data_IF_348687584141
#
_entry.id   IF_348687584141
#
_cell.length_a   1.000
_cell.length_b   1.000
_cell.length_c   1.000
_cell.angle_alpha   90.00
_cell.angle_beta   90.00
_cell.angle_gamma   90.00
#
_symmetry.space_group_name_H-M   'P 1'
#
loop_
_entity.id
_entity.type
_entity.pdbx_description
1 polymer ?
#
# COMPACT_ATOMS: atom_id res chain seq x y z
N UNK A 1 -4.88 29.70 -5.73
CA UNK A 1 -4.96 28.40 -4.90
C UNK A 1 -4.80 26.96 -5.82
N UNK A 2 -3.87 25.94 -5.59
CA UNK A 2 -4.14 24.83 -6.31
C UNK A 2 -5.32 24.27 -5.52
N UNK A 3 -6.37 23.64 -6.01
CA UNK A 3 -7.51 22.89 -5.70
C UNK A 3 -7.35 21.23 -5.25
N UNK A 4 -7.02 21.42 -3.38
CA UNK A 4 -7.00 20.51 -2.84
C UNK A 4 -8.35 19.97 -2.43
N UNK A 5 -8.22 18.52 -2.57
CA UNK A 5 -9.62 17.84 -2.20
C UNK A 5 -9.12 18.07 -0.59
N UNK A 6 -10.34 18.46 -0.40
CA UNK A 6 -10.66 18.89 1.47
C UNK A 6 -11.93 17.91 1.47
N UNK A 7 -11.66 17.92 2.92
CA UNK A 7 -13.04 17.22 3.99
C UNK A 7 -14.16 17.60 3.57
N UNK A 8 -14.69 19.22 3.26
CA UNK A 8 -15.49 19.61 2.81
C UNK A 8 -16.27 19.70 1.75
N UNK A 9 -15.00 19.45 0.58
CA UNK A 9 -15.22 18.86 -0.53
C UNK A 9 -15.40 17.61 -0.94
N UNK A 10 -15.13 16.75 -0.13
CA UNK A 10 -15.75 15.23 0.74
C UNK A 10 -16.92 14.88 0.86
N UNK A 11 -17.26 15.95 1.81
CA UNK A 11 -18.53 16.13 2.41
C UNK A 11 -19.73 16.22 1.68
N UNK A 12 -19.33 17.18 0.80
CA UNK A 12 -20.34 17.65 -0.50
C UNK A 12 -20.71 16.68 -1.32
N UNK A 13 -19.49 16.04 -1.46
CA UNK A 13 -19.42 15.25 -3.12
C UNK A 13 -20.22 13.61 -2.61
N UNK A 14 -19.75 12.96 -0.87
CA UNK A 14 -20.24 11.66 -0.97
C UNK A 14 -20.79 12.52 0.62
N UNK A 15 -22.09 12.89 0.11
CA UNK A 15 -22.81 13.05 1.05
C UNK A 15 -23.86 12.21 1.63
N UNK A 16 -23.62 10.91 1.32
CA UNK A 16 -24.52 9.84 1.53
C UNK A 16 -24.00 8.36 0.68
N UNK A 17 -24.99 7.17 1.20
CA UNK A 17 -24.56 5.77 0.42
C UNK A 17 -24.78 6.34 -1.13
N UNK A 18 -25.70 6.93 -1.21
CA UNK A 18 -26.44 6.58 -2.53
C UNK A 18 -25.51 7.39 -3.60
N UNK A 19 -25.14 8.56 -3.33
CA UNK A 19 -23.71 9.26 -3.72
C UNK A 19 -22.27 8.46 -3.76
N UNK A 20 -22.12 7.99 -3.00
CA UNK A 20 -21.13 6.53 -2.73
C UNK A 20 -21.37 5.14 -3.79
N UNK A 21 -22.59 5.01 -4.14
CA UNK A 21 -22.38 3.70 -4.79
C UNK A 21 -22.46 4.16 -6.17
N UNK A 22 -23.18 5.23 -6.50
CA UNK A 22 -23.43 5.73 -7.75
C UNK A 22 -21.74 6.03 -8.51
N UNK A 23 -21.49 6.92 -7.60
CA UNK A 23 -19.56 7.10 -8.28
C UNK A 23 -18.85 5.68 -8.06
N UNK A 24 -19.02 4.93 -7.13
CA UNK A 24 -18.60 3.26 -7.52
C UNK A 24 -19.04 2.84 -8.94
N UNK A 25 -20.73 2.83 -9.22
CA UNK A 25 -21.09 2.42 -10.69
C UNK A 25 -20.15 2.86 -11.48
N UNK A 26 -20.00 4.43 -11.49
CA UNK A 26 -19.30 5.07 -12.82
C UNK A 26 -18.24 4.57 -12.91
N UNK A 27 -17.75 4.68 -11.87
CA UNK A 27 -15.82 4.06 -12.18
C UNK A 27 -15.97 2.58 -12.54
N UNK A 28 -16.57 1.63 -12.20
CA UNK A 28 -16.46 -0.18 -12.60
C UNK A 28 -17.02 -0.32 -13.86
N UNK A 29 -18.20 0.96 -14.37
CA UNK A 29 -18.67 0.56 -15.84
C UNK A 29 -18.92 2.26 -16.05
N UNK A 30 -17.36 2.30 -17.06
CA UNK A 30 -17.28 4.01 -17.31
C UNK A 30 -18.00 3.76 -18.48
N UNK A 31 -18.20 3.02 -19.27
CA UNK A 31 -18.68 2.89 -20.60
C UNK A 31 -19.82 1.96 -20.80
N UNK A 32 -20.64 1.96 -19.77
CA UNK A 32 -21.87 1.81 -19.01
C UNK A 32 -21.93 0.17 -18.96
N UNK A 33 -23.23 -0.54 -18.55
CA UNK A 33 -23.26 -2.05 -17.88
C UNK A 33 -23.44 -2.82 -19.18
N UNK A 34 -22.60 -3.74 -19.39
CA UNK A 34 -23.35 -5.26 -20.33
C UNK A 34 -24.49 -6.20 -19.42
N UNK A 35 -25.49 -6.45 -20.21
CA UNK A 35 -25.91 -7.08 -19.40
C UNK A 35 -25.98 -8.77 -20.06
N UNK A 36 -25.64 -9.58 -18.95
CA UNK A 36 -25.14 -11.10 -19.60
C UNK A 36 -26.57 -11.55 -20.49
N UNK A 37 -27.72 -11.32 -20.18
CA UNK A 37 -29.22 -12.00 -20.64
C UNK A 37 -29.91 -11.29 -22.17
N UNK A 38 -29.36 -9.81 -21.97
CA UNK A 38 -29.91 -9.29 -23.37
C UNK A 38 -28.66 -8.54 -24.56
N UNK A 39 -27.42 -9.34 -23.77
CA UNK A 39 -26.31 -9.38 -24.61
C UNK A 39 -25.84 -8.25 -24.99
N UNK A 40 -26.49 -6.64 -24.67
CA UNK A 40 -25.60 -5.63 -25.19
C UNK A 40 -25.83 -4.27 -23.89
N UNK A 41 -25.03 -3.58 -24.00
CA UNK A 41 -24.98 -2.58 -22.99
C UNK A 41 -26.69 -1.98 -23.02
N UNK A 42 -27.23 -1.75 -21.86
CA UNK A 42 -28.31 -1.75 -21.63
C UNK A 42 -28.25 -0.21 -20.11
N UNK A 43 -29.67 0.23 -19.89
CA UNK A 43 -29.69 1.25 -18.79
C UNK A 43 -30.47 0.34 -17.52
N UNK A 44 -29.65 0.43 -16.52
CA UNK A 44 -29.31 -0.24 -15.45
C UNK A 44 -30.23 0.79 -14.26
N UNK A 45 -31.44 0.47 -13.49
CA UNK A 45 -32.09 1.09 -12.92
C UNK A 45 -31.78 0.60 -11.08
N UNK A 46 -31.37 1.77 -10.47
CA UNK A 46 -30.92 1.41 -9.21
C UNK A 46 -32.50 1.23 -8.28
N UNK A 47 -31.93 0.15 -7.59
CA UNK A 47 -33.11 -0.70 -6.38
C UNK A 47 -33.11 0.35 -5.23
N UNK A 48 -34.58 0.35 -4.80
CA UNK A 48 -34.47 1.37 -3.50
C UNK A 48 -34.18 0.78 -2.38
N UNK A 49 -34.42 -0.72 -2.24
CA UNK A 49 -34.26 -1.28 -0.77
C UNK A 49 -32.89 -1.81 -0.76
N UNK A 50 -31.84 -2.29 -1.95
CA UNK A 50 -30.73 -2.79 -1.86
C UNK A 50 -29.67 -2.12 -2.66
N UNK A 51 -28.00 -2.30 -2.24
CA UNK A 51 -27.32 -1.35 -3.36
C UNK A 51 -27.12 -2.16 -4.81
N UNK A 52 -27.97 -2.13 -5.10
CA UNK A 52 -28.18 -2.97 -6.88
C UNK A 52 -28.58 -1.53 -7.54
N UNK A 53 -28.30 -2.49 -9.25
CA UNK A 53 -28.79 -1.84 -10.03
C UNK A 53 -29.39 -3.22 -11.07
N UNK A 54 -31.00 -2.48 -11.72
CA UNK A 54 -31.50 -3.97 -12.55
C UNK A 54 -31.82 -3.84 -13.68
N UNK A 55 -31.85 -4.20 -14.71
CA UNK A 55 -32.02 -3.81 -16.43
C UNK A 55 -33.22 -4.41 -16.59
N UNK A 56 -33.74 -3.96 -17.40
CA UNK A 56 -35.67 -4.50 -17.73
C UNK A 56 -35.55 -5.98 -18.08
N UNK A 57 -34.63 -6.92 -18.12
CA UNK A 57 -34.98 -7.68 -18.41
C UNK A 57 -35.00 -8.74 -16.97
N UNK A 58 -34.60 -8.09 -15.51
CA UNK A 58 -34.82 -8.37 -14.51
C UNK A 58 -32.92 -9.25 -13.92
N UNK A 59 -32.21 -9.20 -15.08
CA UNK A 59 -30.57 -9.05 -14.78
C UNK A 59 -30.32 -7.76 -13.61
N UNK A 60 -29.41 -8.35 -12.61
CA UNK A 60 -29.11 -7.52 -11.58
C UNK A 60 -27.65 -7.24 -11.33
N UNK A 61 -27.11 -6.19 -11.38
CA UNK A 61 -25.71 -6.28 -10.66
C UNK A 61 -25.62 -5.56 -9.61
N UNK A 62 -24.66 -5.60 -8.55
CA UNK A 62 -23.84 -5.06 -7.82
C UNK A 62 -22.62 -4.30 -7.74
N UNK A 63 -22.53 -2.54 -7.96
CA UNK A 63 -21.48 -2.15 -7.98
C UNK A 63 -20.09 -2.89 -6.94
N UNK A 64 -20.65 -3.17 -5.21
CA UNK A 64 -20.13 -3.95 -4.53
C UNK A 64 -19.63 -4.96 -4.73
N UNK A 65 -19.90 -6.21 -5.67
CA UNK A 65 -19.26 -7.05 -6.01
C UNK A 65 -17.98 -7.47 -6.56
N UNK A 66 -17.39 -8.03 -5.89
CA UNK A 66 -15.89 -8.60 -6.08
C UNK A 66 -14.99 -7.21 -5.60
N UNK A 67 -15.78 -6.36 -4.87
CA UNK A 67 -14.59 -5.34 -4.11
C UNK A 67 -14.51 -5.23 -2.46
N UNK A 68 -13.83 -4.58 -1.75
CA UNK A 68 -13.64 -4.38 -0.52
C UNK A 68 -14.89 -4.07 0.40
N UNK A 69 -15.69 -3.41 -0.51
CA UNK A 69 -17.22 -3.00 0.30
C UNK A 69 -18.22 -4.29 0.16
N UNK A 70 -17.87 -5.67 -0.59
CA UNK A 70 -18.47 -6.26 -0.93
C UNK A 70 -19.24 -7.58 0.68
N UNK A 71 -20.39 -7.38 0.28
CA UNK A 71 -21.47 -7.73 1.85
C UNK A 71 -21.19 -7.02 3.12
N UNK A 72 -20.71 -6.35 2.58
CA UNK A 72 -20.54 -4.96 4.09
C UNK A 72 -21.94 -4.57 4.55
N UNK A 73 -21.96 -4.07 5.82
CA UNK A 73 -23.14 -4.00 6.53
C UNK A 73 -22.94 -2.20 7.41
N UNK A 74 -21.48 -2.05 7.01
CA UNK A 74 -21.12 -0.77 7.31
C UNK A 74 -21.62 0.01 6.38
N UNK A 75 -21.95 1.58 6.39
CA UNK A 75 -22.07 2.74 5.77
C UNK A 75 -21.21 3.08 4.25
N UNK A 76 -21.48 2.83 2.85
CA UNK A 76 -20.25 3.19 2.13
C UNK A 76 -19.70 4.31 2.41
N UNK A 77 -20.52 5.44 2.55
CA UNK A 77 -20.12 6.85 3.00
C UNK A 77 -18.45 6.80 4.09
N UNK A 78 -19.35 5.71 4.82
CA UNK A 78 -17.47 5.77 5.82
C UNK A 78 -16.62 5.01 5.46
N UNK A 79 -16.51 4.06 4.63
CA UNK A 79 -15.89 3.35 3.73
C UNK A 79 -15.11 4.68 3.16
N UNK A 80 -15.76 5.29 2.61
CA UNK A 80 -15.61 6.58 1.43
C UNK A 80 -14.49 7.41 2.22
N UNK A 81 -15.01 7.97 3.58
CA UNK A 81 -13.83 8.48 4.62
C UNK A 81 -12.66 7.89 4.82
N UNK A 82 -13.37 6.67 5.34
CA UNK A 82 -11.75 6.09 5.62
C UNK A 82 -10.57 5.74 4.55
N UNK A 83 -11.05 5.91 3.42
CA UNK A 83 -10.36 5.66 2.26
C UNK A 83 -9.55 7.72 1.89
N UNK A 84 -10.27 8.38 2.18
CA UNK A 84 -10.35 9.38 2.02
C UNK A 84 -8.88 10.03 3.07
N UNK A 85 -9.04 9.90 4.58
CA UNK A 85 -7.96 9.74 5.02
C UNK A 85 -6.96 9.28 5.58
N UNK A 86 -6.99 7.85 4.88
CA UNK A 86 -5.67 7.36 4.49
C UNK A 86 -4.88 7.49 3.20
N UNK A 87 -5.34 8.24 2.53
CA UNK A 87 -4.91 9.21 0.76
C UNK A 87 -4.37 10.24 1.35
N UNK A 88 -5.31 11.03 2.20
CA UNK A 88 -4.80 12.42 2.35
C UNK A 88 -3.51 12.80 3.67
N UNK A 89 -3.45 11.58 4.95
CA UNK A 89 -2.93 11.70 5.92
C UNK A 89 -1.49 10.80 5.46
N UNK A 90 -0.47 12.00 5.44
CA UNK A 90 1.10 11.22 4.73
C UNK A 90 1.67 10.24 5.64
N UNK A 91 1.13 10.68 7.09
CA UNK A 91 2.11 9.75 8.41
C UNK A 91 0.82 8.18 8.27
N UNK A 92 0.20 8.24 8.14
CA UNK A 92 -1.55 7.45 7.76
C UNK A 92 -1.47 7.79 9.44
N UNK A 93 -2.86 6.93 9.67
CA UNK A 93 -3.91 7.42 10.91
C UNK A 93 -4.16 6.10 11.25
N UNK A 94 -4.62 6.22 12.90
CA UNK A 94 -4.73 4.57 13.65
C UNK A 94 -6.08 4.20 13.43
N UNK A 95 -6.18 3.34 13.59
CA UNK A 95 -7.86 2.67 13.28
C UNK A 95 -8.56 2.97 15.03
N UNK A 96 -7.57 3.42 15.85
CA UNK A 96 -8.65 3.46 17.11
C UNK A 96 -8.92 5.81 16.78
N UNK A 97 -8.30 6.17 15.67
CA UNK A 97 -9.03 7.77 15.25
C UNK A 97 -10.18 7.19 14.82
N UNK A 98 -9.72 6.63 13.25
CA UNK A 98 -10.71 6.19 12.21
C UNK A 98 -11.98 5.71 13.44
N UNK A 99 -12.25 4.70 14.66
CA UNK A 99 -13.03 4.54 15.60
C UNK A 99 -14.40 5.82 16.25
N UNK A 100 -12.77 6.45 16.87
CA UNK A 100 -13.49 8.07 17.36
C UNK A 100 -14.27 8.82 16.31
N UNK A 101 -13.94 9.04 14.84
CA UNK A 101 -14.57 10.05 14.47
C UNK A 101 -15.85 9.54 13.59
N UNK A 102 -15.83 7.95 13.28
CA UNK A 102 -17.01 7.62 12.50
C UNK A 102 -17.84 6.59 13.95
N UNK A 103 -17.30 6.68 14.99
CA UNK A 103 -18.21 5.97 16.18
C UNK A 103 -18.50 4.85 15.79
N UNK A 104 -18.00 3.89 15.18
CA UNK A 104 -17.95 2.40 14.76
C UNK A 104 -17.17 1.85 15.58
N UNK A 105 -17.43 0.27 16.08
CA UNK A 105 -16.33 -0.40 16.66
C UNK A 105 -15.09 -0.44 16.31
N UNK A 106 -13.47 -0.46 17.35
CA UNK A 106 -12.52 -1.19 16.75
C UNK A 106 -12.20 -1.76 15.82
N UNK A 107 -13.01 -3.19 16.13
CA UNK A 107 -12.81 -4.34 15.08
C UNK A 107 -13.44 -3.38 13.61
N UNK A 108 -14.06 -3.03 13.26
CA UNK A 108 -14.55 -2.63 11.71
C UNK A 108 -13.60 -1.48 11.43
N UNK A 109 -13.52 -0.70 12.16
CA UNK A 109 -12.19 0.51 11.79
C UNK A 109 -10.93 -0.37 11.39
N UNK A 110 -10.31 -0.99 11.90
CA UNK A 110 -9.19 -1.67 11.79
C UNK A 110 -9.47 -2.80 10.13
N UNK A 111 -10.81 -3.36 10.28
CA UNK A 111 -11.21 -4.16 8.95
C UNK A 111 -10.91 -3.34 7.86
N UNK A 112 -11.63 -2.04 8.24
CA UNK A 112 -11.93 -1.29 7.06
C UNK A 112 -9.87 -0.84 6.50
N UNK A 113 -9.66 -0.44 7.52
CA UNK A 113 -7.75 0.26 7.08
C UNK A 113 -7.56 -1.48 6.37
N UNK A 114 -7.63 -2.46 6.56
CA UNK A 114 -6.75 -3.65 6.24
C UNK A 114 -7.38 -3.84 4.89
N UNK A 115 -8.54 -3.80 4.69
CA UNK A 115 -9.26 -3.73 3.33
C UNK A 115 -8.57 -3.01 2.42
N UNK A 116 -8.64 -1.86 2.52
CA UNK A 116 -7.92 -0.32 2.12
C UNK A 116 -6.38 -0.83 1.60
N UNK A 117 -5.53 -0.60 2.33
CA UNK A 117 -3.75 -1.65 2.43
C UNK A 117 -4.06 -2.68 1.28
N UNK A 118 -4.90 -3.34 1.08
CA UNK A 118 -4.87 -4.32 0.68
C UNK A 118 -4.90 -4.13 -1.32
N UNK A 119 -5.88 -2.67 -1.20
CA UNK A 119 -5.52 -2.00 -2.39
C UNK A 119 -3.89 -1.09 -3.13
N UNK A 120 -3.45 -0.99 -1.77
CA UNK A 120 -2.19 -0.24 -1.76
C UNK A 120 -1.11 -1.35 -1.73
N UNK A 121 -1.37 -2.54 -1.87
CA UNK A 121 -0.34 -3.90 -1.85
C UNK A 121 0.50 -3.35 -3.26
N UNK A 122 2.01 -3.79 -3.23
CA UNK A 122 2.73 -3.42 -3.86
C UNK A 122 2.50 -4.26 -5.75
N UNK A 123 1.09 -4.29 -6.78
CA UNK A 123 1.01 -5.49 -7.82
C UNK A 123 1.94 -4.41 -8.64
N UNK A 124 2.96 -4.91 -9.07
CA UNK A 124 4.03 -4.25 -10.28
C UNK A 124 5.01 -5.13 -10.75
N UNK A 125 4.62 -5.87 -11.78
CA UNK A 125 5.34 -7.16 -12.58
C UNK A 125 6.51 -6.47 -13.32
N UNK A 126 6.80 -5.16 -13.08
CA UNK A 126 7.91 -4.22 -13.89
C UNK A 126 9.32 -4.22 -13.14
N UNK A 127 10.52 -5.14 -13.73
CA UNK A 127 11.41 -5.10 -13.03
C UNK A 127 12.08 -3.17 -13.00
N UNK A 128 12.93 -3.10 -11.67
CA UNK A 128 13.06 -1.31 -11.81
C UNK A 128 14.53 -1.64 -12.99
N UNK A 129 14.82 -0.35 -13.14
CA UNK A 129 15.57 -0.03 -14.22
C UNK A 129 16.64 0.94 -13.83
N UNK A 130 17.86 1.31 -14.28
CA UNK A 130 18.41 2.79 -14.19
C UNK A 130 19.19 2.14 -13.02
N UNK A 131 19.43 3.61 -12.21
CA UNK A 131 19.68 3.12 -10.90
C UNK A 131 19.21 2.71 -9.70
N UNK A 132 18.97 2.14 -8.74
CA UNK A 132 18.27 1.22 -8.05
C UNK A 132 19.28 1.55 -6.52
N UNK A 133 18.81 2.59 -5.55
CA UNK A 133 19.17 2.18 -3.99
C UNK A 133 19.15 1.02 -3.13
N UNK A 134 18.84 0.35 -2.81
CA UNK A 134 19.00 -0.85 -2.17
C UNK A 134 19.69 -0.92 -0.60
N UNK A 135 18.92 -1.29 0.38
CA UNK A 135 19.07 -1.04 2.09
C UNK A 135 18.17 -1.93 2.38
N UNK A 136 18.28 -2.41 4.38
CA UNK A 136 17.80 -2.75 4.99
C UNK A 136 17.18 -2.12 6.38
N UNK A 137 16.17 -2.27 6.96
CA UNK A 137 15.57 -1.77 7.80
C UNK A 137 15.15 -2.89 8.96
N UNK A 138 15.30 -2.08 10.48
CA UNK A 138 14.57 -3.33 11.67
C UNK A 138 13.34 -2.37 12.20
N UNK A 139 12.29 -3.25 12.30
CA UNK A 139 11.50 -3.24 12.60
C UNK A 139 10.73 -3.53 14.00
N UNK A 140 10.60 -2.74 15.13
CA UNK A 140 10.21 -3.57 16.31
C UNK A 140 11.28 -3.99 17.38
N UNK A 141 10.98 -5.20 18.03
CA UNK A 141 12.34 -5.31 18.85
C UNK A 141 12.80 -4.62 19.86
N UNK A 142 12.38 -4.35 20.87
CA UNK A 142 13.16 -3.58 21.97
C UNK A 142 14.58 -4.34 22.36
N UNK A 143 15.47 -4.93 21.33
CA UNK A 143 16.64 -5.39 21.67
C UNK A 143 17.58 -4.06 22.08
N UNK A 144 18.06 -4.53 23.48
CA UNK A 144 18.75 -3.65 23.86
C UNK A 144 20.40 -3.83 22.77
N UNK A 145 21.28 -2.92 22.48
CA UNK A 145 22.45 -3.06 21.91
C UNK A 145 23.17 -4.68 22.11
N UNK A 146 23.51 -5.50 21.64
CA UNK A 146 23.96 -7.19 21.92
C UNK A 146 25.33 -6.96 22.25
N UNK A 147 25.64 -5.80 22.60
CA UNK A 147 27.40 -5.85 23.51
C UNK A 147 27.11 -5.87 25.00
N UNK A 148 25.99 -6.41 25.60
CA UNK A 148 25.89 -6.44 27.24
C UNK A 148 25.07 -7.62 27.82
N UNK A 149 24.33 -8.12 27.62
CA UNK A 149 23.55 -9.59 28.13
C UNK A 149 22.23 -9.63 27.05
N UNK A 150 21.94 -11.15 26.55
CA UNK A 150 20.83 -11.47 26.55
C UNK A 150 19.67 -11.87 27.25
N UNK A 151 18.89 -11.06 27.03
CA UNK A 151 17.68 -11.20 27.73
C UNK A 151 16.87 -12.01 26.94
N UNK A 152 16.03 -13.06 27.72
CA UNK A 152 15.05 -14.28 26.84
C UNK A 152 14.06 -13.60 26.58
N UNK A 153 13.86 -12.66 27.20
CA UNK A 153 12.54 -11.84 26.44
C UNK A 153 12.58 -10.52 25.45
N UNK A 154 13.75 -10.71 24.56
CA UNK A 154 13.98 -9.75 23.12
C UNK A 154 13.28 -10.17 22.49
N UNK A 155 12.47 -9.13 21.96
CA UNK A 155 11.23 -9.45 20.91
C UNK A 155 12.36 -9.56 19.42
N UNK A 156 12.01 -10.50 18.95
CA UNK A 156 12.80 -10.94 17.23
C UNK A 156 12.62 -9.28 16.34
N UNK A 157 13.50 -8.59 16.35
CA UNK A 157 13.59 -7.32 15.34
C UNK A 157 13.21 -8.09 13.93
N UNK A 158 12.08 -7.34 13.15
CA UNK A 158 11.35 -7.97 11.97
C UNK A 158 12.64 -7.15 10.84
N UNK A 159 13.09 -7.69 9.30
CA UNK A 159 14.04 -7.42 8.75
C UNK A 159 12.69 -6.98 7.59
N UNK A 160 13.01 -5.72 7.13
CA UNK A 160 12.47 -5.21 6.00
C UNK A 160 13.35 -4.70 5.08
N UNK A 161 13.35 -4.77 3.68
CA UNK A 161 14.13 -4.84 2.66
C UNK A 161 13.27 -3.62 1.57
N UNK A 162 14.34 -2.19 1.32
CA UNK A 162 13.80 -1.31 0.97
C UNK A 162 14.57 -1.60 -0.81
N UNK A 163 13.55 -1.30 -1.80
CA UNK A 163 14.48 -0.73 -3.11
C UNK A 163 13.82 0.48 -3.65
N UNK A 164 14.63 1.58 -3.66
CA UNK A 164 14.22 3.00 -4.71
C UNK A 164 14.90 3.08 -5.61
N UNK A 165 14.02 3.10 -6.83
CA UNK A 165 14.38 3.60 -7.97
C UNK A 165 14.86 5.00 -8.40
N UNK A 166 16.26 5.34 -8.18
CA UNK A 166 16.23 7.34 -8.63
C UNK A 166 15.15 8.16 -9.28
N UNK A 167 14.70 8.52 -9.58
CA UNK A 167 13.21 9.61 -9.88
C UNK A 167 12.31 8.62 -10.49
N UNK A 168 11.96 7.15 -9.61
CA UNK A 168 11.11 6.35 -9.72
C UNK A 168 10.15 6.20 -8.87
N UNK A 169 9.91 4.51 -8.45
CA UNK A 169 9.33 4.23 -7.58
C UNK A 169 9.57 3.48 -6.21
N UNK A 170 9.44 3.03 -5.18
CA UNK A 170 9.79 2.39 -4.21
C UNK A 170 9.18 1.13 -4.06
N UNK A 171 9.57 -0.42 -3.24
CA UNK A 171 9.15 -1.14 -3.40
C UNK A 171 9.80 -1.60 -1.55
N UNK A 172 8.99 -2.59 -0.94
CA UNK A 172 9.08 -2.49 0.88
C UNK A 172 8.94 -3.95 0.41
N UNK A 173 9.57 -4.98 1.08
CA UNK A 173 9.25 -6.37 1.66
C UNK A 173 9.82 -6.63 3.33
N UNK A 174 8.80 -7.03 3.62
CA UNK A 174 9.21 -7.96 5.08
C UNK A 174 9.91 -9.31 4.40
N UNK A 175 11.03 -9.46 4.75
CA UNK A 175 11.71 -10.17 4.62
C UNK A 175 12.39 -11.29 5.70
N UNK A 176 12.83 -12.91 5.74
CA UNK A 176 13.02 -13.44 7.02
C UNK A 176 14.20 -13.30 7.77
N UNK A 177 15.56 -12.75 6.42
CA UNK A 177 16.51 -12.39 7.45
C UNK A 177 17.21 -11.16 6.39
N UNK A 178 18.88 -10.68 6.26
CA UNK A 178 19.66 -10.48 5.92
C UNK A 178 20.48 -10.87 4.86
N UNK A 179 20.59 -12.71 4.79
CA UNK A 179 21.09 -13.31 4.36
C UNK A 179 21.07 -13.01 2.86
N UNK A 180 22.51 -13.67 2.31
CA UNK A 180 22.59 -13.23 0.85
C UNK A 180 21.92 -13.57 -0.58
N UNK A 181 21.57 -14.65 0.18
CA UNK A 181 20.20 -15.73 -0.82
C UNK A 181 18.89 -15.01 -0.58
N UNK A 182 18.59 -14.75 0.70
CA UNK A 182 17.57 -13.87 0.79
C UNK A 182 17.24 -12.25 0.14
N UNK A 183 18.50 -11.86 0.04
CA UNK A 183 19.06 -10.86 -0.62
C UNK A 183 18.98 -10.52 -2.12
N UNK A 184 19.60 -11.45 -2.53
CA UNK A 184 19.78 -12.23 -3.77
C UNK A 184 18.14 -12.43 -4.68
N UNK A 185 17.46 -13.02 -4.02
CA UNK A 185 16.20 -13.00 -4.61
C UNK A 185 15.44 -12.25 -5.19
N UNK A 186 15.48 -11.22 -3.88
CA UNK A 186 14.52 -10.32 -4.16
C UNK A 186 14.88 -9.27 -5.12
N UNK A 187 16.53 -8.85 -5.26
CA UNK A 187 16.82 -7.98 -6.82
C UNK A 187 16.40 -8.91 -7.36
N UNK A 188 16.37 -10.05 -7.67
CA UNK A 188 16.41 -10.59 -9.10
C UNK A 188 14.87 -10.34 -9.50
N UNK A 189 13.81 -10.92 -8.10
CA UNK A 189 12.91 -10.77 -8.38
C UNK A 189 12.42 -9.38 -8.89
N UNK A 190 12.96 -7.95 -8.68
CA UNK A 190 12.52 -6.46 -8.65
C UNK A 190 13.63 -5.85 -9.63
N UNK A 191 14.54 -5.87 -10.11
CA UNK A 191 15.64 -5.03 -10.40
C UNK A 191 16.05 -5.76 -11.85
N UNK A 192 16.04 -5.01 -12.94
CA UNK A 192 16.80 -5.52 -14.21
C UNK A 192 18.19 -5.85 -13.64
N UNK A 193 18.95 -6.96 -14.48
CA UNK A 193 20.30 -7.33 -14.50
C UNK A 193 21.06 -5.86 -14.58
N UNK A 194 20.58 -5.15 -15.79
CA UNK A 194 21.76 -4.01 -16.27
C UNK A 194 21.27 -2.87 -15.68
N UNK A 195 20.70 -2.90 -15.06
CA UNK A 195 20.41 -1.78 -13.55
C UNK A 195 21.92 -1.72 -12.40
N UNK A 196 21.96 -0.34 -12.46
CA UNK A 196 22.90 -0.02 -11.38
C UNK A 196 22.12 0.06 -9.91
N UNK A 197 22.94 -1.48 -9.48
CA UNK A 197 22.28 -1.29 -7.81
C UNK A 197 23.34 -0.64 -6.93
N UNK A 198 23.01 0.75 -5.74
CA UNK A 198 23.36 1.10 -4.91
C UNK A 198 23.25 0.68 -3.72
N UNK A 199 24.55 0.08 -2.48
CA UNK A 199 23.87 -0.50 -1.45
C UNK A 199 25.23 0.20 -0.19
N UNK A 200 24.75 -0.33 0.89
CA UNK A 200 25.40 0.17 1.62
C UNK A 200 26.69 -0.74 2.29
N UNK A 201 27.48 -0.98 2.59
CA UNK A 201 29.10 -2.22 2.82
C UNK A 201 28.91 -3.46 3.83
N UNK A 202 27.31 -4.09 3.73
CA UNK A 202 26.48 -4.81 3.79
C UNK A 202 27.44 -6.56 3.35
N UNK A 203 27.94 -7.54 3.78
CA UNK A 203 28.53 -8.39 3.09
C UNK A 203 27.48 -8.87 2.44
N UNK A 204 26.10 -9.05 2.94
CA UNK A 204 25.19 -9.90 2.08
C UNK A 204 25.07 -9.65 0.37
N UNK A 205 26.05 -8.11 0.11
CA UNK A 205 25.69 -7.42 -1.66
C UNK A 205 26.81 -7.90 -1.87
N UNK A 206 27.44 -8.26 -1.77
CA UNK A 206 29.40 -8.52 -2.73
C UNK A 206 29.27 -9.44 -3.61
N UNK A 207 28.34 -10.32 -3.44
CA UNK A 207 28.09 -11.82 -5.02
C UNK A 207 27.59 -10.51 -5.86
N UNK A 208 27.16 -9.26 -6.07
CA UNK A 208 26.02 -8.61 -6.77
C UNK A 208 26.96 -8.72 -8.41
N UNK A 209 27.82 -8.54 -8.41
CA UNK A 209 28.50 -8.43 -9.75
C UNK A 209 28.75 -10.11 -10.60
N UNK A 210 28.70 -11.15 -9.57
CA UNK A 210 28.95 -12.06 -10.17
C UNK A 210 27.75 -13.00 -11.06
N UNK A 211 26.40 -12.05 -10.42
CA UNK A 211 25.46 -12.27 -11.30
C UNK A 211 24.57 -11.15 -12.08
N UNK A 212 25.88 -10.38 -12.64
CA UNK A 212 25.05 -9.26 -13.78
C UNK A 212 25.15 -7.89 -13.70
N UNK A 213 24.97 -7.57 -12.15
CA UNK A 213 24.58 -6.47 -11.94
C UNK A 213 25.58 -5.41 -11.65
N UNK A 214 25.30 -4.43 -12.42
CA UNK A 214 26.84 -3.04 -11.88
C UNK A 214 26.54 -3.00 -10.20
N UNK A 215 27.41 -2.72 -9.16
CA UNK A 215 27.07 -2.38 -8.37
C UNK A 215 28.65 -1.75 -7.15
N UNK A 216 28.02 -0.70 -7.06
CA UNK A 216 28.75 0.44 -6.50
C UNK A 216 27.95 0.42 -4.52
N UNK A 217 29.01 0.65 -3.60
CA UNK A 217 29.01 0.70 -2.36
C UNK A 217 29.47 2.17 -1.48
N UNK A 218 28.24 2.53 -1.31
CA UNK A 218 28.64 3.49 0.36
C UNK A 218 29.32 3.57 1.13
N UNK A 219 30.33 3.70 1.08
CA UNK A 219 31.20 3.98 2.21
C UNK A 219 30.95 5.01 3.17
N UNK A 220 30.73 4.43 4.77
CA UNK A 220 30.45 5.38 5.36
C UNK A 220 31.00 6.05 6.41
N UNK A 221 32.28 5.69 6.17
CA UNK A 221 33.27 5.97 7.26
C UNK A 221 34.50 7.28 6.85
N UNK A 222 34.75 7.46 4.74
CA UNK A 222 35.64 8.01 4.45
C UNK A 222 35.45 9.15 4.02
N UNK A 223 33.90 9.83 3.66
CA UNK A 223 33.57 11.02 2.84
C UNK A 223 31.92 11.56 3.07
N UNK A 224 31.91 12.60 3.09
CA UNK A 224 30.98 12.88 2.45
C UNK A 224 30.27 13.17 1.31
N UNK A 225 29.40 12.42 0.26
CA UNK A 225 29.10 11.85 -0.99
C UNK A 225 30.06 12.08 -1.92
N UNK A 226 30.42 10.62 -2.42
CA UNK A 226 31.83 10.55 -3.56
C UNK A 226 30.51 10.46 -4.58
N UNK A 227 30.48 11.69 -4.89
CA UNK A 227 28.88 12.36 -6.36
C UNK A 227 27.62 11.98 -6.29
N UNK A 228 27.89 10.47 -7.34
CA UNK A 228 26.40 10.12 -7.19
C UNK A 228 26.28 8.59 -6.80
N UNK A 229 26.93 8.20 -5.88
CA UNK A 229 27.26 6.71 -5.09
C UNK A 229 26.61 7.37 -4.16
N UNK A 230 25.22 6.91 -3.27
CA UNK A 230 24.50 7.30 -2.23
C UNK A 230 23.11 6.31 -2.25
N UNK A 231 22.70 6.77 -1.17
CA UNK A 231 21.32 5.88 -0.14
C UNK A 231 19.97 6.25 0.40
N UNK A 232 20.21 7.58 0.12
CA UNK A 232 19.78 8.91 0.67
C UNK A 232 18.15 8.12 0.73
N UNK A 233 17.41 8.27 -0.64
CA UNK A 233 16.05 8.34 -1.12
C UNK A 233 15.87 7.22 -0.38
N UNK A 234 16.53 5.67 0.00
CA UNK A 234 15.99 4.68 0.58
C UNK A 234 15.59 4.72 2.27
N UNK A 235 16.92 5.80 2.66
CA UNK A 235 17.24 6.35 3.91
C UNK A 235 16.11 7.11 4.52
N UNK A 236 15.25 8.20 3.42
CA UNK A 236 14.15 8.68 3.87
C UNK A 236 12.96 7.74 3.92
N UNK A 237 12.69 6.97 3.23
CA UNK A 237 11.79 6.44 3.32
C UNK A 237 11.98 5.17 4.51
N UNK A 238 13.06 5.00 5.05
CA UNK A 238 12.71 4.58 6.18
C UNK A 238 12.62 5.54 7.54
N UNK A 239 13.09 6.91 7.18
CA UNK A 239 12.50 7.62 8.66
C UNK A 239 11.04 8.09 8.52
N UNK A 240 10.81 8.67 7.19
CA UNK A 240 9.22 8.27 7.24
C UNK A 240 8.85 7.11 7.70
N UNK A 241 8.51 5.77 7.67
CA UNK A 241 8.06 4.41 7.55
C UNK A 241 8.57 4.11 9.37
N UNK A 242 9.24 4.17 9.80
CA UNK A 242 9.78 4.03 11.17
C UNK A 242 9.53 5.27 11.88
N UNK A 243 8.75 6.60 12.19
CA UNK A 243 8.08 7.56 12.39
C UNK A 243 6.67 6.92 12.62
N UNK A 244 6.18 6.45 11.26
CA UNK A 244 4.82 6.43 11.41
C UNK A 244 4.11 5.54 12.10
N UNK A 245 5.22 4.32 12.27
CA UNK A 245 5.48 2.94 13.03
C UNK A 245 5.44 3.22 14.62
N UNK A 246 6.28 3.86 15.00
CA UNK A 246 6.10 4.36 16.47
C UNK A 246 5.00 5.04 16.24
N UNK A 247 5.17 6.23 15.87
CA UNK A 247 3.96 7.65 16.18
C UNK A 247 2.59 6.61 16.69
N UNK A 248 2.31 6.23 15.33
CA UNK A 248 0.35 6.37 14.67
C UNK A 248 0.27 5.26 15.27
N UNK A 249 1.19 3.77 14.57
CA UNK A 249 0.23 2.43 14.83
C UNK A 249 0.67 1.97 16.45
N UNK A 250 2.15 2.52 16.78
CA UNK A 250 2.81 2.04 17.97
C UNK A 250 3.29 0.51 17.66
N UNK A 251 2.24 -0.03 18.20
CA UNK A 251 3.04 -1.84 17.33
C UNK A 251 2.45 -2.26 16.00
N UNK A 252 3.22 -2.98 15.26
CA UNK A 252 2.46 -3.60 14.46
C UNK A 252 3.23 -5.38 14.50
N UNK A 253 2.38 -6.17 14.69
CA UNK A 253 2.74 -7.70 14.59
C UNK A 253 3.29 -8.00 13.38
N UNK A 254 4.04 -9.13 13.24
CA UNK A 254 5.47 -9.88 12.09
C UNK A 254 3.54 -9.97 11.61
N UNK A 255 2.60 -10.51 11.46
CA UNK A 255 1.39 -11.05 10.54
C UNK A 255 1.13 -9.87 9.31
N UNK A 256 1.35 -8.47 10.26
CA UNK A 256 0.60 -7.72 9.14
C UNK A 256 1.43 -6.48 8.38
N UNK A 257 2.49 -6.79 9.24
CA UNK A 257 4.10 -5.65 8.68
C UNK A 257 3.65 -5.38 7.53
N UNK A 258 3.30 -5.88 6.51
CA UNK A 258 3.69 -6.49 5.08
C UNK A 258 2.48 -5.47 4.55
N UNK A 259 1.15 -5.54 4.74
CA UNK A 259 0.45 -4.60 4.35
C UNK A 259 0.50 -2.89 4.76
N UNK A 260 1.19 -3.02 6.45
CA UNK A 260 1.88 -1.30 6.53
C UNK A 260 2.95 -1.39 5.89
N UNK A 261 4.13 -1.68 5.63
CA UNK A 261 4.97 -1.00 4.33
C UNK A 261 4.82 -0.84 3.38
N UNK A 262 3.49 -1.69 3.07
CA UNK A 262 3.02 -1.11 1.38
C UNK A 262 2.38 0.04 1.30
N UNK A 263 1.56 0.23 2.73
CA UNK A 263 1.07 1.65 2.66
C UNK A 263 1.79 2.94 2.20
N UNK A 264 3.30 2.83 3.01
CA UNK A 264 3.95 3.72 2.97
C UNK A 264 5.15 3.58 1.44
N UNK A 265 4.73 2.85 0.89
CA UNK A 265 5.37 2.41 -0.31
C UNK A 265 4.45 2.72 -1.27
N UNK A 266 3.30 3.02 -1.54
CA UNK A 266 2.49 3.51 -2.09
C UNK A 266 1.82 4.80 -2.39
N UNK A 267 2.30 5.16 -0.70
CA UNK A 267 2.41 6.73 -0.66
C UNK A 267 3.31 7.31 -1.30
N UNK A 268 4.98 6.75 -1.53
CA UNK A 268 6.17 7.12 -1.68
C UNK A 268 5.85 7.17 -3.27
N UNK A 269 5.36 6.18 -4.02
CA UNK A 269 4.96 6.41 -5.51
C UNK A 269 4.07 6.80 -6.03
N UNK A 270 3.18 7.65 -5.15
CA UNK A 270 2.02 8.13 -5.93
C UNK A 270 1.90 9.81 -5.47
N UNK A 271 3.70 10.28 -4.81
CA UNK A 271 3.47 11.80 -3.92
C UNK A 271 3.82 12.26 -4.82
N UNK A 272 3.90 12.48 -5.86
CA UNK A 272 3.45 13.53 -6.90
C UNK A 272 1.67 13.54 -7.15
N UNK A 273 0.85 13.02 -6.99
CA UNK A 273 -0.84 13.09 -7.20
C UNK A 273 -1.36 13.45 -6.23
N UNK A 274 -0.84 14.28 -5.33
CA UNK A 274 -1.38 14.62 -3.95
C UNK A 274 -3.04 14.76 -3.91
N UNK A 275 -3.25 15.55 -4.74
CA UNK A 275 -4.86 15.90 -4.61
C UNK A 275 -6.01 14.68 -5.58
N UNK A 276 -5.06 13.90 -5.90
CA UNK A 276 -5.59 12.92 -6.74
C UNK A 276 -5.76 11.36 -5.83
N UNK A 277 -4.87 11.72 -5.13
CA UNK A 277 -4.95 9.89 -4.26
C UNK A 277 -5.66 9.37 -3.51
N UNK A 278 -6.80 9.80 -3.81
CA UNK A 278 -8.48 9.65 -3.18
C UNK A 278 -8.94 8.77 -4.59
N UNK A 279 -8.99 9.53 -5.32
CA UNK A 279 -9.67 9.23 -6.47
C UNK A 279 -8.63 7.58 -7.31
N UNK A 280 -7.37 7.86 -6.88
CA UNK A 280 -6.69 6.89 -7.26
C UNK A 280 -7.05 5.20 -6.71
N UNK A 281 -7.20 5.45 -5.37
CA UNK A 281 -7.80 4.48 -4.69
C UNK A 281 -8.50 4.20 -4.96
N UNK A 282 -9.69 4.79 -5.27
CA UNK A 282 -11.42 4.27 -5.37
C UNK A 282 -11.32 3.55 -6.81
N UNK A 283 -9.79 4.35 -7.69
CA UNK A 283 -10.31 3.55 -9.27
C UNK A 283 -9.64 2.10 -8.87
N UNK A 284 -8.59 1.66 -8.11
CA UNK A 284 -7.96 0.74 -7.53
C UNK A 284 -9.10 -0.20 -6.62
N UNK A 285 -10.07 0.02 -5.79
CA UNK A 285 -11.30 -0.79 -5.77
C UNK A 285 -12.14 -1.51 -6.60
N UNK A 286 -12.17 -0.82 -8.05
CA UNK A 286 -12.79 -1.82 -9.12
C UNK A 286 -11.72 -2.50 -10.20
N UNK A 287 -10.81 -2.43 -9.88
CA UNK A 287 -9.80 -3.39 -10.31
C UNK A 287 -9.34 -4.39 -9.41
N UNK A 288 -9.12 -4.67 -8.05
CA UNK A 288 -9.10 -5.51 -7.22
C UNK A 288 -10.65 -6.38 -7.42
N UNK A 289 -10.28 -7.75 -7.60
CA UNK A 289 -11.56 -8.91 -7.56
C UNK A 289 -11.04 -9.31 -5.66
N UNK A 290 -11.21 -8.69 -4.84
CA UNK A 290 -11.40 -9.58 -3.68
C UNK A 290 -11.36 -10.84 -3.52
N UNK A 291 -10.55 -12.00 -4.44
CA UNK A 291 -10.93 -13.46 -4.17
C UNK A 291 -11.28 -13.46 -2.85
N UNK A 292 -12.20 -14.11 -3.24
CA UNK A 292 -12.97 -14.94 -1.78
C UNK A 292 -11.66 -15.91 -1.05
N UNK A 293 -11.67 -15.86 -0.15
CA UNK A 293 -11.10 -17.25 1.03
C UNK A 293 -11.91 -18.13 -0.14
N UNK A 294 -10.57 -18.94 -0.66
CA UNK A 294 -10.79 -20.44 -1.44
C UNK A 294 -11.22 -21.13 0.20
N UNK A 295 -12.15 -21.60 0.39
CA UNK A 295 -11.99 -22.74 1.57
C UNK A 295 -11.38 -23.69 0.75
N UNK A 296 -10.31 -23.99 1.97
CA UNK A 296 -9.41 -25.18 1.49
C UNK A 296 -10.48 -26.02 2.09
N UNK A 297 -10.60 -27.00 0.71
CA UNK A 297 -11.55 -28.20 1.48
C UNK A 297 -10.38 -28.98 2.34
#
# INVERSE_FOLDING_TARGET
MKDHFTLGSFLRKYKDDEACLEHLKQIKYPSGIFCEKCQCITTFTKITSRPVYQCSCGYQISPLAGTIFEKTTTPLQYWFYAIFIMSVTRSGVSAKQLQRELGVTYKTAWRMFKQIRILMANVNNNLMDGTVEVDETFIGGAGKNRRYKWDGNEKEKQVVMGMVQRNGRAYLKHIPNTGKWTLLKQIKDNVDPQARVITDEWGGYIQLPKYGYKHDVVRHKDTYVVGDIYTQNVENLWSILKRGIYGVYRVVSKKYLQAYIDEYAWRYNHRQFNDKMFDLLLRQVAEVRVLAPRKIL
#
